data_IF_971162211056
#
_entry.id   IF_971162211056
#
_cell.length_a   1.000
_cell.length_b   1.000
_cell.length_c   1.000
_cell.angle_alpha   90.00
_cell.angle_beta   90.00
_cell.angle_gamma   90.00
#
_symmetry.space_group_name_H-M   'P 1'
#
loop_
_entity.id
_entity.type
_entity.pdbx_description
1 polymer ?
#
# COMPACT_ATOMS: atom_id res chain seq x y z
N UNK A 1 -71.40 -21.88 42.75
CA UNK A 1 -70.27 -22.05 41.51
C UNK A 1 -70.36 -20.51 40.74
N UNK A 2 -69.27 -20.14 40.93
CA UNK A 2 -68.73 -18.75 40.23
C UNK A 2 -67.90 -19.40 39.19
N UNK A 3 -68.70 -18.85 37.98
CA UNK A 3 -67.92 -18.82 36.42
C UNK A 3 -66.29 -17.60 36.22
N UNK A 4 -65.59 -17.68 37.21
CA UNK A 4 -64.76 -16.72 36.84
C UNK A 4 -64.20 -16.76 35.44
N UNK A 5 -64.74 -15.80 34.29
CA UNK A 5 -64.43 -14.95 33.52
C UNK A 5 -63.43 -14.35 33.71
N UNK A 6 -61.95 -14.34 33.04
CA UNK A 6 -60.56 -13.93 32.49
C UNK A 6 -61.29 -13.04 31.62
N UNK A 7 -61.55 -11.54 32.01
CA UNK A 7 -61.92 -10.73 31.30
C UNK A 7 -60.42 -10.09 30.67
N UNK A 8 -59.79 -10.73 29.54
CA UNK A 8 -58.59 -10.74 29.15
C UNK A 8 -58.79 -9.24 28.55
N UNK A 9 -58.26 -7.88 29.38
CA UNK A 9 -58.11 -6.76 29.04
C UNK A 9 -57.92 -6.46 27.60
N UNK A 10 -59.31 -6.05 26.24
CA UNK A 10 -58.93 -5.66 25.42
C UNK A 10 -57.49 -4.59 24.68
N UNK A 11 -57.30 -3.83 25.53
CA UNK A 11 -56.34 -2.65 25.58
C UNK A 11 -54.59 -3.20 25.36
N UNK A 12 -53.75 -4.50 25.56
CA UNK A 12 -53.58 -5.11 25.69
C UNK A 12 -52.72 -5.72 23.94
N UNK A 13 -53.65 -5.87 23.46
CA UNK A 13 -54.01 -6.83 22.18
C UNK A 13 -53.13 -5.96 21.16
N UNK A 14 -53.01 -4.59 20.64
CA UNK A 14 -52.39 -4.24 20.15
C UNK A 14 -50.77 -3.84 20.45
N UNK A 15 -50.56 -4.18 21.62
CA UNK A 15 -49.26 -3.77 22.58
C UNK A 15 -48.71 -5.31 21.84
N UNK A 16 -48.86 -6.11 22.04
CA UNK A 16 -48.84 -7.60 21.78
C UNK A 16 -48.60 -7.92 20.03
N UNK A 17 -49.54 -7.60 19.50
CA UNK A 17 -49.24 -7.85 17.75
C UNK A 17 -48.07 -6.90 17.74
N UNK A 18 -47.44 -5.67 18.08
CA UNK A 18 -46.49 -4.38 17.91
C UNK A 18 -45.70 -5.46 18.25
N UNK A 19 -45.15 -5.93 19.36
CA UNK A 19 -44.17 -6.53 20.13
C UNK A 19 -43.57 -7.67 19.29
N UNK A 20 -44.48 -8.49 19.01
CA UNK A 20 -44.29 -9.83 18.29
C UNK A 20 -43.83 -9.51 16.98
N UNK A 21 -44.65 -8.27 16.32
CA UNK A 21 -43.77 -7.92 14.93
C UNK A 21 -42.80 -7.45 15.22
N UNK A 22 -42.03 -6.65 15.99
CA UNK A 22 -41.20 -5.85 16.07
C UNK A 22 -40.00 -6.95 16.60
N UNK A 23 -40.56 -7.96 16.78
CA UNK A 23 -39.40 -9.18 17.52
C UNK A 23 -39.22 -9.94 16.27
N UNK A 24 -40.32 -10.38 15.39
CA UNK A 24 -39.82 -11.22 14.00
C UNK A 24 -39.35 -10.44 13.41
N UNK A 25 -39.45 -9.26 13.08
CA UNK A 25 -38.60 -8.19 12.25
C UNK A 25 -37.22 -7.95 12.73
N UNK A 26 -36.69 -7.90 14.10
CA UNK A 26 -35.51 -8.27 14.50
C UNK A 26 -35.23 -9.59 14.19
N UNK A 27 -35.58 -10.68 14.47
CA UNK A 27 -35.38 -11.66 13.79
C UNK A 27 -35.23 -12.02 12.36
N UNK A 28 -35.82 -11.60 11.64
CA UNK A 28 -35.51 -11.82 9.90
C UNK A 28 -34.50 -10.86 9.72
N UNK A 29 -34.31 -9.44 10.21
CA UNK A 29 -33.13 -8.67 10.06
C UNK A 29 -31.83 -9.72 10.42
N UNK A 30 -32.02 -10.47 11.74
CA UNK A 30 -30.89 -11.20 12.42
C UNK A 30 -30.22 -12.55 11.02
N UNK A 31 -31.33 -12.98 11.16
CA UNK A 31 -31.41 -14.09 10.17
C UNK A 31 -30.35 -13.27 8.55
N UNK A 32 -30.77 -12.28 7.69
CA UNK A 32 -30.57 -11.51 6.91
C UNK A 32 -29.01 -11.10 6.67
N UNK A 33 -28.48 -10.82 8.62
CA UNK A 33 -26.99 -10.67 8.23
C UNK A 33 -26.28 -11.17 8.63
N UNK A 34 -26.38 -12.86 9.26
CA UNK A 34 -25.70 -13.49 8.76
C UNK A 34 -25.14 -13.93 7.64
N UNK A 35 -23.69 -14.76 7.95
CA UNK A 35 -22.94 -15.08 6.85
C UNK A 35 -23.63 -15.94 6.30
N UNK A 36 -23.41 -15.97 4.63
CA UNK A 36 -23.87 -16.69 3.69
C UNK A 36 -22.38 -17.96 3.55
N UNK A 37 -22.43 -18.74 3.48
CA UNK A 37 -21.23 -19.79 3.06
C UNK A 37 -22.30 -20.20 1.59
N UNK A 38 -20.64 -20.43 1.00
CA UNK A 38 -20.74 -21.10 -0.41
C UNK A 38 -21.26 -22.74 -0.59
N UNK A 39 -21.75 -23.39 -1.17
CA UNK A 39 -22.23 -24.92 -0.77
C UNK A 39 -20.69 -25.51 -1.77
N UNK A 40 -20.54 -26.10 -0.75
CA UNK A 40 -19.54 -26.85 -1.38
C UNK A 40 -17.97 -26.73 -1.00
N UNK A 41 -17.83 -25.33 -0.53
CA UNK A 41 -16.13 -24.92 0.30
C UNK A 41 -16.31 -24.85 1.65
N UNK A 42 -15.85 -25.90 3.00
CA UNK A 42 -15.31 -26.26 3.92
C UNK A 42 -14.98 -24.28 4.81
N UNK A 43 -15.49 -24.36 5.77
CA UNK A 43 -15.76 -23.27 6.57
C UNK A 43 -15.81 -23.37 8.02
N UNK A 44 -15.71 -22.72 8.95
CA UNK A 44 -15.81 -23.34 10.60
C UNK A 44 -17.02 -22.76 10.94
N UNK A 45 -17.96 -23.83 10.70
CA UNK A 45 -19.05 -24.30 11.77
C UNK A 45 -19.79 -23.14 12.57
N UNK A 46 -19.22 -22.47 13.56
CA UNK A 46 -19.29 -21.54 14.53
C UNK A 46 -19.24 -19.59 13.75
N UNK A 47 -18.81 -19.70 12.63
CA UNK A 47 -18.51 -18.30 11.80
C UNK A 47 -20.12 -18.31 11.29
N UNK A 48 -20.90 -18.91 11.14
CA UNK A 48 -22.17 -18.79 9.97
C UNK A 48 -23.02 -18.79 11.24
N UNK A 49 -22.90 -18.63 12.69
CA UNK A 49 -24.12 -18.07 14.07
C UNK A 49 -24.12 -16.90 14.46
N UNK A 50 -22.84 -16.39 13.50
CA UNK A 50 -22.37 -15.04 14.42
C UNK A 50 -22.24 -13.86 13.48
N UNK A 51 -23.30 -12.96 13.87
CA UNK A 51 -22.95 -11.93 12.75
C UNK A 51 -21.86 -11.23 11.89
N UNK A 52 -20.49 -11.50 13.20
CA UNK A 52 -19.39 -10.74 12.46
C UNK A 52 -18.54 -11.77 12.39
N UNK A 53 -19.14 -13.28 12.22
CA UNK A 53 -18.00 -14.16 11.12
C UNK A 53 -17.20 -14.56 12.03
N UNK A 54 -15.99 -14.94 11.69
CA UNK A 54 -15.02 -14.95 11.81
C UNK A 54 -13.81 -14.42 12.83
N UNK A 55 -14.37 -12.88 12.44
CA UNK A 55 -13.37 -11.92 12.66
C UNK A 55 -13.53 -11.85 14.28
N UNK A 56 -14.44 -11.91 15.42
CA UNK A 56 -14.14 -12.24 16.65
C UNK A 56 -12.82 -13.26 17.31
N UNK A 57 -13.29 -14.37 17.02
CA UNK A 57 -11.87 -15.40 17.03
C UNK A 57 -10.58 -15.20 16.16
N UNK A 58 -10.67 -14.54 15.46
CA UNK A 58 -9.46 -13.70 14.71
C UNK A 58 -8.56 -12.86 15.38
N UNK A 59 -9.40 -11.29 16.01
CA UNK A 59 -9.21 -10.80 16.74
C UNK A 59 -8.16 -11.52 17.90
N UNK A 60 -9.14 -12.00 18.48
CA UNK A 60 -8.52 -12.96 19.76
C UNK A 60 -7.47 -13.95 19.43
N UNK A 61 -7.24 -14.23 18.70
CA UNK A 61 -6.05 -14.98 18.00
C UNK A 61 -5.11 -14.20 17.85
N UNK A 62 -5.15 -12.68 17.49
CA UNK A 62 -4.13 -11.87 17.11
C UNK A 62 -3.70 -10.50 18.00
N UNK A 63 -4.77 -10.65 19.05
CA UNK A 63 -4.20 -9.39 19.93
C UNK A 63 -3.83 -10.12 21.45
N UNK A 64 -3.78 -11.46 21.47
CA UNK A 64 -3.42 -12.25 22.57
C UNK A 64 -2.08 -13.06 22.23
N UNK A 65 -1.64 -13.44 20.84
CA UNK A 65 -0.04 -14.01 20.81
C UNK A 65 0.55 -12.76 19.72
N UNK A 66 1.48 -13.16 19.21
CA UNK A 66 2.73 -12.86 18.37
C UNK A 66 2.19 -13.31 16.65
N UNK A 67 1.03 -14.37 16.69
CA UNK A 67 0.41 -14.89 15.79
C UNK A 67 0.27 -13.74 14.62
N UNK A 68 0.34 -13.89 13.15
CA UNK A 68 -0.10 -13.08 12.28
C UNK A 68 -1.81 -13.42 11.35
N UNK A 69 -2.26 -12.84 11.05
CA UNK A 69 -3.35 -13.25 10.01
C UNK A 69 -3.00 -14.72 8.76
N UNK A 70 -2.28 -14.90 8.89
CA UNK A 70 -1.94 -15.50 7.75
C UNK A 70 -1.45 -16.96 8.49
N UNK A 71 -0.57 -16.91 9.82
CA UNK A 71 -0.53 -18.03 10.32
C UNK A 71 -2.19 -18.61 11.49
N UNK A 72 -2.91 -17.59 11.59
CA UNK A 72 -4.49 -18.13 11.93
C UNK A 72 -5.35 -18.35 11.03
N UNK A 73 -4.81 -18.40 9.50
CA UNK A 73 -5.55 -18.70 8.42
C UNK A 73 -5.09 -19.99 7.96
N UNK A 74 -3.62 -20.17 8.09
CA UNK A 74 -3.31 -21.93 7.99
C UNK A 74 -3.32 -22.57 9.11
N UNK A 75 -3.48 -22.33 10.42
CA UNK A 75 -4.21 -23.24 11.57
C UNK A 75 -5.89 -23.84 10.98
N UNK A 76 -6.40 -22.95 10.50
CA UNK A 76 -7.80 -22.89 10.62
C UNK A 76 -8.00 -23.86 9.11
N UNK A 77 -6.69 -23.74 7.98
CA UNK A 77 -7.26 -24.60 6.94
C UNK A 77 -6.43 -26.56 7.22
N UNK A 78 -5.47 -26.12 8.03
CA UNK A 78 -5.26 -27.71 8.61
C UNK A 78 -6.07 -28.10 9.96
N UNK A 79 -7.03 -27.09 10.52
CA UNK A 79 -7.95 -28.07 11.11
C UNK A 79 -9.08 -28.20 10.47
N UNK A 80 -9.59 -28.00 9.41
CA UNK A 80 -10.82 -27.84 8.17
C UNK A 80 -10.12 -29.21 8.04
N UNK A 81 -8.87 -29.61 7.38
CA UNK A 81 -8.21 -30.62 6.43
C UNK A 81 -8.41 -30.86 5.30
N UNK A 82 -8.03 -29.05 4.83
CA UNK A 82 -8.74 -28.28 3.33
C UNK A 82 -7.88 -27.79 2.90
N UNK A 83 -8.07 -28.11 1.69
CA UNK A 83 -6.53 -26.85 1.09
C UNK A 83 -7.61 -25.57 0.36
N UNK A 84 -8.70 -25.56 0.65
CA UNK A 84 -9.59 -24.09 -0.04
C UNK A 84 -10.95 -24.40 1.45
N UNK A 85 -10.79 -22.83 2.03
CA UNK A 85 -11.52 -22.16 3.10
C UNK A 85 -12.51 -21.47 2.60
N UNK A 86 -13.11 -20.92 3.46
CA UNK A 86 -13.96 -19.96 3.04
C UNK A 86 -14.11 -19.21 4.77
N UNK A 87 -13.59 -17.69 4.22
CA UNK A 87 -14.10 -17.18 6.01
C UNK A 87 -14.74 -16.00 5.74
N UNK A 88 -15.07 -15.31 7.09
CA UNK A 88 -16.29 -14.67 6.92
C UNK A 88 -15.35 -13.41 8.22
N UNK A 89 -14.15 -12.39 7.29
CA UNK A 89 -13.64 -11.40 7.90
C UNK A 89 -14.29 -10.10 7.92
N UNK A 90 -15.26 -10.14 6.40
CA UNK A 90 -15.93 -8.54 6.48
C UNK A 90 -17.61 -8.55 6.74
N UNK A 91 -18.02 -8.08 7.51
CA UNK A 91 -19.19 -8.49 8.04
C UNK A 91 -20.26 -7.31 6.83
N UNK A 92 -21.54 -8.42 6.43
CA UNK A 92 -22.06 -7.84 5.77
C UNK A 92 -22.01 -8.02 3.86
N UNK A 93 -20.97 -8.39 3.52
CA UNK A 93 -19.91 -8.84 2.36
C UNK A 93 -20.07 -10.40 1.59
N UNK A 94 -19.93 -10.77 0.77
CA UNK A 94 -19.49 -11.84 0.56
C UNK A 94 -18.65 -12.89 1.12
N UNK A 95 -18.26 -14.15 1.31
CA UNK A 95 -17.54 -15.13 1.88
C UNK A 95 -15.94 -14.59 0.89
N UNK A 96 -14.54 -14.66 1.66
CA UNK A 96 -13.19 -14.39 1.26
C UNK A 96 -13.08 -15.97 0.92
N UNK A 97 -12.67 -16.27 -0.28
CA UNK A 97 -12.50 -17.77 -0.33
C UNK A 97 -10.38 -17.50 -0.14
N UNK A 98 -9.96 -18.33 0.36
CA UNK A 98 -8.83 -18.60 0.47
C UNK A 98 -8.14 -20.04 -0.15
N UNK A 99 -7.79 -20.21 -0.60
CA UNK A 99 -6.41 -21.18 -1.24
C UNK A 99 -5.30 -21.53 -1.30
N UNK A 100 -5.25 -22.76 -0.42
CA UNK A 100 -3.61 -22.95 0.03
C UNK A 100 -2.79 -23.95 -1.19
N UNK A 101 -3.73 -24.26 -2.16
CA UNK A 101 -2.86 -25.53 -3.50
C UNK A 101 -2.13 -24.58 -4.23
N UNK A 102 -0.69 -24.80 -4.38
CA UNK A 102 0.06 -23.96 -5.15
C UNK A 102 -0.27 -24.03 -6.66
N UNK A 103 -0.70 -25.55 -6.91
CA UNK A 103 -0.96 -25.12 -8.45
C UNK A 103 -2.13 -25.00 -9.16
N UNK A 104 -3.30 -25.05 -7.81
CA UNK A 104 -4.50 -24.42 -8.30
C UNK A 104 -4.31 -22.62 -8.17
N UNK A 105 -3.39 -22.18 -7.39
CA UNK A 105 -3.46 -20.75 -7.36
C UNK A 105 -2.70 -19.92 -8.42
N UNK A 106 -1.47 -21.14 -8.85
CA UNK A 106 -1.07 -20.86 -10.41
C UNK A 106 -1.93 -20.91 -11.33
N UNK A 107 -2.71 -21.72 -11.53
CA UNK A 107 -3.61 -22.01 -12.53
C UNK A 107 -4.50 -20.65 -12.04
N UNK A 108 -5.16 -19.98 -11.40
CA UNK A 108 -6.13 -18.91 -11.64
C UNK A 108 -5.11 -17.86 -11.88
N UNK A 109 -4.20 -17.76 -11.65
CA UNK A 109 -3.49 -16.40 -11.88
C UNK A 109 -3.04 -16.39 -13.50
N UNK A 110 -2.57 -17.84 -14.09
CA UNK A 110 -2.54 -17.77 -15.63
C UNK A 110 -3.81 -17.64 -16.29
N UNK A 111 -4.90 -17.79 -15.74
CA UNK A 111 -6.45 -17.56 -16.24
C UNK A 111 -7.11 -16.00 -16.12
N UNK A 112 -6.20 -15.09 -16.75
CA UNK A 112 -6.46 -13.95 -16.03
C UNK A 112 -7.73 -13.01 -16.94
N UNK A 113 -8.09 -14.13 -18.25
CA UNK A 113 -9.57 -13.86 -18.39
C UNK A 113 -10.92 -14.44 -17.81
N UNK A 114 -10.43 -15.24 -17.33
CA UNK A 114 -11.51 -15.92 -16.27
C UNK A 114 -11.39 -15.34 -14.89
N UNK A 115 -10.75 -14.54 -14.50
CA UNK A 115 -10.69 -13.79 -12.64
C UNK A 115 -9.90 -12.48 -13.10
N UNK A 116 -10.34 -11.88 -12.02
CA UNK A 116 -10.21 -10.21 -12.42
C UNK A 116 -9.72 -9.23 -10.77
N UNK A 117 -9.26 -8.54 -10.32
CA UNK A 117 -8.62 -7.96 -9.32
C UNK A 117 -9.98 -7.95 -8.64
N UNK A 118 -9.16 -8.10 -7.08
CA UNK A 118 -9.85 -7.92 -6.09
C UNK A 118 -10.23 -6.49 -6.09
N UNK A 119 -12.14 -6.33 -5.69
CA UNK A 119 -12.39 -5.13 -4.96
C UNK A 119 -12.32 -5.07 -3.84
N UNK A 120 -11.23 -5.73 -2.64
CA UNK A 120 -11.16 -5.40 -1.30
C UNK A 120 -9.40 -4.62 -1.52
N UNK A 121 -8.72 -4.94 -2.50
CA UNK A 121 -7.67 -4.03 -2.97
C UNK A 121 -7.76 -3.18 -3.67
N UNK A 122 -8.29 -2.55 -4.63
CA UNK A 122 -9.13 -1.44 -5.22
C UNK A 122 -9.99 -0.54 -3.82
N UNK A 123 -10.45 -0.96 -2.22
CA UNK A 123 -10.83 -0.36 -1.61
C UNK A 123 -9.75 0.20 -0.56
N UNK A 124 -8.57 -0.63 -0.23
CA UNK A 124 -7.78 -0.56 0.26
C UNK A 124 -7.00 0.55 -0.60
N UNK A 125 -6.67 0.71 -1.95
CA UNK A 125 -5.93 1.69 -2.58
C UNK A 125 -6.86 3.10 -2.71
N UNK A 126 -8.40 3.18 -2.95
CA UNK A 126 -8.60 4.45 -3.33
C UNK A 126 -8.74 5.34 -2.07
N UNK A 127 -8.36 4.89 -1.00
CA UNK A 127 -8.60 5.72 -0.22
C UNK A 127 -6.97 6.63 -0.09
N UNK A 128 -5.92 6.27 -0.93
CA UNK A 128 -4.83 6.67 -0.97
C UNK A 128 -4.65 7.54 -2.08
N UNK A 129 -4.80 6.58 -3.33
CA UNK A 129 -4.75 7.03 -4.62
C UNK A 129 -5.70 6.57 -5.37
N UNK A 130 -6.91 6.94 -5.56
CA UNK A 130 -8.13 7.43 -6.43
C UNK A 130 -7.91 6.81 -7.71
N UNK A 131 -8.37 5.91 -8.40
CA UNK A 131 -7.89 5.86 -10.01
C UNK A 131 -6.69 5.13 -10.22
N UNK A 132 -6.50 4.85 -9.25
CA UNK A 132 -4.52 4.21 -9.59
C UNK A 132 -5.09 2.61 -10.08
N UNK A 133 -4.51 2.13 -11.31
CA UNK A 133 -4.45 1.33 -11.55
C UNK A 133 -4.24 -0.57 -10.98
N UNK A 134 -3.62 -0.31 -9.98
CA UNK A 134 -3.60 -1.41 -8.79
C UNK A 134 -4.92 -1.41 -8.44
N UNK A 135 -5.66 -0.87 -8.03
CA UNK A 135 -7.13 -0.80 -7.10
C UNK A 135 -7.94 -0.98 -8.41
N UNK A 136 -8.05 -1.44 -9.76
CA UNK A 136 -9.00 -0.57 -10.53
C UNK A 136 -9.19 -2.48 -11.29
N UNK A 137 -10.48 -2.50 -12.28
CA UNK A 137 -10.59 -3.93 -12.52
C UNK A 137 -10.11 -3.47 -13.85
N UNK A 138 -9.84 -4.67 -14.85
CA UNK A 138 -9.18 -4.91 -15.92
C UNK A 138 -10.05 -4.78 -17.12
N UNK A 139 -10.27 -3.00 -17.00
CA UNK A 139 -10.96 -2.28 -18.22
C UNK A 139 -10.53 -1.96 -19.09
N UNK A 140 -10.83 -1.03 -20.14
CA UNK A 140 -10.18 -0.30 -20.92
C UNK A 140 -9.32 1.15 -20.45
N UNK A 141 -9.60 1.77 -19.27
CA UNK A 141 -8.91 2.42 -18.06
C UNK A 141 -7.60 1.89 -17.61
N UNK A 142 -7.97 0.55 -17.18
CA UNK A 142 -6.75 -0.14 -16.71
C UNK A 142 -5.56 -0.56 -17.62
N UNK A 143 -6.08 -1.06 -18.55
CA UNK A 143 -5.21 -1.16 -20.30
C UNK A 143 -4.46 0.17 -20.49
N UNK A 144 -5.26 1.35 -20.52
CA UNK A 144 -4.19 2.79 -20.55
C UNK A 144 -3.39 3.03 -19.81
N UNK A 145 -3.84 2.66 -18.67
CA UNK A 145 -3.11 3.28 -17.60
C UNK A 145 -1.91 2.40 -17.87
N UNK A 146 -1.84 1.28 -17.65
CA UNK A 146 -0.43 0.03 -18.08
C UNK A 146 0.12 0.49 -18.97
N UNK A 147 -0.32 0.34 -20.03
CA UNK A 147 0.41 0.83 -21.23
C UNK A 147 1.35 2.44 -21.20
N UNK A 148 0.87 2.97 -20.31
CA UNK A 148 2.24 4.01 -20.32
C UNK A 148 3.36 3.86 -19.07
N UNK A 149 3.09 2.87 -18.07
CA UNK A 149 4.27 2.03 -17.70
C UNK A 149 4.68 1.00 -18.03
N UNK A 150 4.43 0.57 -19.51
CA UNK A 150 5.16 -0.15 -19.78
C UNK A 150 6.29 -1.29 -20.31
N UNK A 151 6.95 0.55 -20.87
CA UNK A 151 8.71 0.63 -21.08
C UNK A 151 9.30 0.88 -19.53
N UNK A 152 8.80 0.76 -18.51
CA UNK A 152 9.03 1.34 -17.23
C UNK A 152 10.03 0.04 -16.50
N UNK A 153 9.76 -0.72 -17.28
CA UNK A 153 10.26 -2.36 -17.07
C UNK A 153 11.45 -2.81 -18.38
N UNK A 154 11.26 -2.34 -19.54
CA UNK A 154 12.36 -2.24 -20.42
C UNK A 154 14.18 -2.22 -20.07
N UNK A 155 14.56 -3.15 -20.82
CA UNK A 155 16.34 -3.59 -20.47
C UNK A 155 16.93 -2.13 -20.69
N UNK A 156 15.78 -1.58 -21.77
CA UNK A 156 16.83 0.40 -22.34
C UNK A 156 16.73 1.32 -20.91
N UNK A 157 15.50 1.30 -20.21
CA UNK A 157 15.26 2.01 -19.46
C UNK A 157 15.79 1.40 -17.59
N UNK A 158 15.76 0.31 -17.64
CA UNK A 158 16.65 -0.18 -16.15
C UNK A 158 17.89 0.40 -16.20
N UNK A 159 18.78 -0.09 -17.60
CA UNK A 159 20.08 0.32 -18.00
C UNK A 159 20.18 1.83 -18.01
N UNK A 160 19.59 2.76 -18.19
CA UNK A 160 20.14 3.97 -18.53
C UNK A 160 19.49 4.84 -17.78
N UNK A 161 18.06 4.58 -16.94
CA UNK A 161 17.28 5.44 -15.88
C UNK A 161 17.93 4.75 -14.41
N UNK A 162 17.38 3.59 -14.21
CA UNK A 162 17.18 2.81 -13.19
C UNK A 162 18.11 2.66 -12.43
N UNK A 163 19.37 2.10 -13.13
CA UNK A 163 20.77 1.21 -12.40
C UNK A 163 21.23 2.57 -12.11
N UNK A 164 21.48 4.36 -12.67
CA UNK A 164 22.56 4.91 -12.39
C UNK A 164 21.57 5.70 -11.43
N UNK A 165 20.69 5.45 -11.01
CA UNK A 165 19.73 6.06 -9.69
C UNK A 165 20.41 5.55 -8.43
N UNK A 166 19.71 3.96 -8.87
CA UNK A 166 20.21 2.99 -7.58
C UNK A 166 21.82 2.75 -7.75
N UNK A 167 22.77 2.99 -8.53
CA UNK A 167 23.86 2.65 -7.52
C UNK A 167 24.19 3.88 -7.14
N UNK A 168 23.81 5.29 -7.05
CA UNK A 168 23.87 6.69 -6.58
C UNK A 168 23.13 6.38 -5.43
N UNK A 169 22.24 5.87 -5.07
CA UNK A 169 21.23 5.48 -3.63
C UNK A 169 22.35 4.70 -3.07
N UNK A 170 23.05 3.58 -3.48
CA UNK A 170 23.87 2.34 -2.84
C UNK A 170 25.02 2.48 -2.37
N UNK A 171 25.35 3.97 -3.09
CA UNK A 171 26.68 4.70 -2.79
C UNK A 171 27.18 5.62 -1.54
N UNK A 172 25.81 5.92 -1.45
CA UNK A 172 25.16 6.75 0.15
C UNK A 172 25.56 5.88 0.82
N UNK A 173 24.42 4.96 0.83
CA UNK A 173 24.26 3.79 1.55
C UNK A 173 25.92 3.32 2.15
N UNK A 174 26.81 2.81 1.36
CA UNK A 174 27.89 2.28 1.74
C UNK A 174 28.89 2.98 2.35
N UNK A 175 28.64 4.70 1.65
CA UNK A 175 29.41 5.77 2.82
C UNK A 175 28.82 5.64 4.04
N UNK A 176 27.67 5.70 4.09
CA UNK A 176 27.14 6.19 5.60
C UNK A 176 27.16 4.77 6.51
N UNK A 177 27.42 3.16 6.24
CA UNK A 177 27.87 2.44 6.90
C UNK A 177 29.28 2.56 7.26
N UNK A 178 29.94 2.73 5.95
CA UNK A 178 31.97 3.12 6.91
C UNK A 178 31.67 3.74 7.90
N UNK A 179 30.96 4.96 7.60
CA UNK A 179 30.63 6.02 8.65
C UNK A 179 30.38 5.20 9.97
N UNK A 180 28.94 4.71 9.97
CA UNK A 180 28.55 4.12 11.08
C UNK A 180 29.73 2.88 11.99
N UNK A 181 30.08 2.26 11.08
CA UNK A 181 31.43 1.43 10.92
C UNK A 181 32.62 1.98 12.27
N UNK A 182 32.51 2.90 11.48
CA UNK A 182 33.95 3.95 12.16
C UNK A 182 33.87 4.92 13.39
N UNK A 183 32.56 5.05 13.51
CA UNK A 183 32.08 5.68 14.84
C UNK A 183 31.83 4.29 15.69
N UNK A 184 31.03 3.27 15.74
CA UNK A 184 30.85 1.97 16.35
C UNK A 184 31.91 1.27 17.03
N UNK A 185 33.15 1.43 15.78
CA UNK A 185 34.18 0.93 16.86
C UNK A 185 34.17 -0.34 17.39
N UNK A 186 33.67 -1.59 16.14
CA UNK A 186 33.62 -2.61 16.91
C UNK A 186 32.28 -3.09 17.35
N UNK A 187 31.20 -1.88 17.85
CA UNK A 187 30.09 -2.12 18.46
C UNK A 187 28.61 -2.95 16.67
N UNK A 188 28.12 -3.42 16.81
CA UNK A 188 26.49 -3.62 16.20
C UNK A 188 25.66 -2.22 16.36
N UNK A 189 25.38 -2.01 14.80
CA UNK A 189 24.42 -1.30 14.24
C UNK A 189 22.94 -1.73 13.63
N UNK A 190 21.56 -0.94 13.75
CA UNK A 190 20.85 -1.32 13.31
C UNK A 190 21.07 -0.99 11.23
N UNK A 191 20.40 -2.40 10.82
CA UNK A 191 20.97 -1.58 8.86
C UNK A 191 19.70 -1.30 8.76
N UNK A 192 18.65 -1.75 9.63
CA UNK A 192 17.21 -1.83 8.81
C UNK A 192 16.60 -0.64 8.29
N UNK A 193 16.58 0.36 9.26
CA UNK A 193 16.07 1.88 8.38
C UNK A 193 17.23 2.74 7.00
N UNK A 194 17.93 2.24 7.10
CA UNK A 194 18.91 2.40 6.34
C UNK A 194 18.86 1.65 5.12
N UNK A 195 18.59 0.42 5.51
CA UNK A 195 17.92 -0.19 3.35
C UNK A 195 16.55 -0.11 3.42
N UNK A 196 15.74 0.60 4.07
CA UNK A 196 14.45 1.16 3.80
C UNK A 196 14.47 2.48 2.80
N UNK A 197 15.05 3.37 3.53
CA UNK A 197 15.05 4.53 3.13
C UNK A 197 16.57 5.00 1.86
N UNK A 198 17.16 3.74 1.72
CA UNK A 198 17.99 3.48 0.36
C UNK A 198 17.21 3.04 -0.70
N UNK A 199 16.27 2.29 -0.34
CA UNK A 199 15.33 1.50 -1.58
C UNK A 199 14.48 2.88 -1.92
N UNK A 200 13.96 3.67 -1.13
CA UNK A 200 13.00 4.67 -0.56
C UNK A 200 13.95 5.47 -2.08
N UNK A 201 15.13 5.99 -1.69
CA UNK A 201 15.56 7.04 -2.68
C UNK A 201 16.26 5.92 -3.79
N UNK A 202 16.47 5.36 -3.71
CA UNK A 202 16.58 4.92 -5.36
C UNK A 202 15.39 4.63 -6.63
N UNK A 203 13.64 4.30 -5.34
CA UNK A 203 12.71 3.94 -6.36
C UNK A 203 12.35 5.56 -6.70
N UNK A 204 12.98 7.00 -6.05
CA UNK A 204 12.12 8.41 -6.59
C UNK A 204 13.70 8.43 -7.21
N UNK A 205 14.95 8.25 -7.12
CA UNK A 205 15.92 8.56 -8.48
C UNK A 205 15.36 8.26 -9.59
N UNK A 206 14.72 7.25 -9.94
CA UNK A 206 14.24 7.14 -11.35
C UNK A 206 13.05 6.95 -11.69
N UNK A 207 11.83 7.14 -10.45
CA UNK A 207 11.13 7.85 -10.89
C UNK A 207 10.59 9.42 -11.66
N UNK A 208 11.30 10.15 -10.70
CA UNK A 208 11.25 11.23 -10.96
C UNK A 208 12.54 12.12 -11.32
N UNK A 209 13.69 11.34 -11.16
CA UNK A 209 14.92 11.62 -12.08
C UNK A 209 15.77 12.35 -10.59
N UNK A 210 17.01 12.78 -11.51
CA UNK A 210 17.85 13.41 -10.95
C UNK A 210 17.74 14.49 -10.37
N UNK A 211 16.88 15.57 -10.02
CA UNK A 211 16.39 16.45 -10.05
C UNK A 211 15.73 16.77 -8.40
N UNK A 212 15.23 15.36 -8.68
CA UNK A 212 14.29 15.18 -7.23
C UNK A 212 15.05 15.51 -5.70
N UNK A 213 14.45 16.74 -5.55
CA UNK A 213 15.15 17.43 -4.33
C UNK A 213 15.51 16.34 -3.19
N UNK A 214 14.37 15.57 -2.79
CA UNK A 214 14.30 14.77 -1.43
C UNK A 214 15.19 13.40 -1.14
N UNK A 215 15.90 13.22 -0.30
CA UNK A 215 16.64 11.95 -0.18
C UNK A 215 16.64 12.15 1.53
N UNK A 216 16.43 10.60 2.06
CA UNK A 216 15.60 9.80 2.78
C UNK A 216 17.36 9.81 3.55
N UNK A 217 18.26 9.09 2.72
CA UNK A 217 19.67 8.69 3.24
C UNK A 217 20.52 9.80 3.36
N UNK A 218 20.78 11.12 2.22
CA UNK A 218 21.55 11.89 2.44
C UNK A 218 21.77 12.50 3.67
N UNK A 219 20.50 13.42 4.09
CA UNK A 219 20.46 14.13 5.78
C UNK A 219 21.26 12.96 6.69
N UNK A 220 21.02 11.78 7.03
CA UNK A 220 21.67 11.25 7.80
C UNK A 220 22.97 10.97 7.64
N UNK A 221 23.38 10.67 6.27
CA UNK A 221 25.32 10.84 5.99
C UNK A 221 26.00 12.29 6.29
N UNK A 222 25.33 13.26 6.32
CA UNK A 222 25.60 14.62 6.42
C UNK A 222 25.78 15.09 8.01
N UNK A 223 24.67 14.35 8.27
CA UNK A 223 24.72 14.59 10.34
C UNK A 223 25.65 14.02 10.97
N UNK A 224 25.84 12.53 10.85
CA UNK A 224 26.70 12.08 10.78
C UNK A 224 28.33 12.67 10.67
N UNK A 225 28.73 13.06 9.23
CA UNK A 225 29.69 13.18 8.72
C UNK A 225 30.11 14.90 9.72
N UNK A 226 29.23 15.71 9.99
CA UNK A 226 28.99 16.73 11.34
C UNK A 226 29.67 16.05 12.19
N UNK A 227 29.32 15.34 13.04
CA UNK A 227 29.34 14.93 14.30
C UNK A 227 30.51 13.97 14.33
N UNK A 228 31.21 13.39 13.28
CA UNK A 228 32.51 12.99 13.42
C UNK A 228 33.59 14.09 13.22
N UNK A 229 33.37 15.11 12.35
CA UNK A 229 34.10 16.67 12.48
C UNK A 229 34.47 17.19 13.79
N UNK A 230 33.07 17.25 14.53
CA UNK A 230 32.75 17.65 15.63
C UNK A 230 33.34 17.17 17.13
N UNK A 231 33.58 15.62 16.78
CA UNK A 231 34.17 14.78 17.92
C UNK A 231 35.18 14.40 17.82
N UNK A 232 36.77 15.84 17.78
CA UNK A 232 37.55 15.75 17.62
C UNK A 232 38.67 15.79 19.07
N UNK A 233 37.81 15.89 20.07
CA UNK A 233 38.04 15.89 21.46
C UNK A 233 38.07 14.40 21.52
N UNK A 234 39.92 14.02 22.15
CA UNK A 234 39.71 12.48 22.75
C UNK A 234 39.58 11.92 23.74
N UNK A 235 38.48 12.77 24.28
CA UNK A 235 38.07 12.91 26.18
C UNK A 235 36.67 11.65 26.19
N UNK A 236 36.06 12.00 24.98
CA UNK A 236 34.12 11.65 25.56
C UNK A 236 34.30 9.79 24.71
N UNK A 237 35.59 9.26 24.04
CA UNK A 237 35.33 8.36 24.18
C UNK A 237 35.25 6.79 25.26
N UNK A 238 35.54 7.52 26.40
CA UNK A 238 35.87 6.68 27.27
C UNK A 238 34.34 6.98 28.03
N UNK A 239 33.18 6.71 28.11
CA UNK A 239 32.26 7.74 29.31
C UNK A 239 31.27 6.30 28.87
N UNK A 240 30.86 5.14 28.20
CA UNK A 240 29.89 4.55 28.19
C UNK A 240 29.99 2.86 29.21
N UNK A 241 29.07 2.58 29.84
CA UNK A 241 29.30 1.67 30.97
C UNK A 241 28.36 0.59 29.89
N UNK A 242 27.94 0.79 28.61
CA UNK A 242 27.68 -0.29 27.70
C UNK A 242 28.41 -1.53 27.15
N UNK A 243 27.82 -2.67 27.09
CA UNK A 243 27.82 -3.96 26.22
C UNK A 243 28.53 -3.71 25.23
N UNK A 244 29.76 -4.51 24.22
CA UNK A 244 29.77 -4.76 23.06
C UNK A 244 29.15 -4.85 22.22
N UNK A 245 28.05 -5.65 22.93
CA UNK A 245 26.91 -6.40 22.03
C UNK A 245 25.57 -5.62 21.75
N UNK A 246 25.85 -4.57 22.61
CA UNK A 246 24.65 -3.66 23.08
C UNK A 246 24.81 -2.56 21.45
N UNK A 247 23.85 -2.30 20.80
CA UNK A 247 23.70 -2.04 19.35
C UNK A 247 23.96 -0.26 19.83
N UNK A 248 24.72 0.19 18.73
CA UNK A 248 24.60 1.92 18.65
C UNK A 248 23.25 2.65 18.49
N UNK A 249 22.81 3.34 19.06
CA UNK A 249 21.64 4.20 18.44
C UNK A 249 22.40 4.99 18.29
N UNK A 250 21.91 5.08 16.72
CA UNK A 250 22.56 6.05 15.73
C UNK A 250 21.45 7.42 15.92
N UNK A 251 21.99 8.50 15.98
CA UNK A 251 21.19 9.84 15.77
C UNK A 251 20.24 9.67 14.49
N UNK A 252 18.98 9.74 15.03
CA UNK A 252 17.70 9.68 13.57
C UNK A 252 18.19 11.58 13.32
N UNK A 253 18.86 11.61 11.78
CA UNK A 253 18.42 13.00 11.35
C UNK A 253 17.16 13.16 10.98
N UNK A 254 16.65 14.35 10.64
CA UNK A 254 15.02 14.49 10.49
C UNK A 254 15.13 14.48 9.23
N UNK A 255 14.52 13.71 8.50
CA UNK A 255 14.11 13.64 7.30
C UNK A 255 12.99 14.13 6.51
N UNK A 256 13.68 14.95 5.51
CA UNK A 256 12.61 15.91 4.74
C UNK A 256 10.95 15.53 4.90
N UNK A 257 10.17 16.66 4.69
CA UNK A 257 8.86 16.45 5.31
C UNK A 257 8.37 15.90 3.73
N UNK A 258 8.78 15.81 2.53
CA UNK A 258 8.23 14.89 1.67
C UNK A 258 8.62 13.42 1.56
N UNK A 259 9.41 13.14 2.15
CA UNK A 259 10.05 11.57 2.65
C UNK A 259 8.44 11.07 3.71
N UNK A 260 8.97 12.49 4.59
CA UNK A 260 7.91 11.77 5.75
C UNK A 260 6.62 11.73 5.42
N UNK A 261 5.94 12.66 4.42
CA UNK A 261 4.31 12.50 4.17
C UNK A 261 4.11 11.03 3.12
N UNK A 262 4.71 10.54 2.59
CA UNK A 262 5.01 9.47 1.87
C UNK A 262 5.06 8.45 3.07
N UNK A 263 6.10 8.07 3.92
CA UNK A 263 6.07 6.98 4.99
C UNK A 263 4.72 7.05 5.79
N UNK A 264 4.15 8.17 6.17
CA UNK A 264 3.18 8.42 7.02
C UNK A 264 1.50 8.03 6.25
N UNK A 265 1.93 8.11 4.92
CA UNK A 265 0.88 7.80 3.84
C UNK A 265 0.88 6.18 3.68
N UNK A 266 2.00 5.52 3.71
CA UNK A 266 2.34 3.98 3.84
C UNK A 266 2.22 3.21 4.90
N UNK A 267 2.04 4.10 6.11
CA UNK A 267 1.95 3.46 7.64
C UNK A 267 0.04 3.87 7.42
N UNK A 268 -0.34 4.68 7.22
CA UNK A 268 -1.86 4.50 6.67
C UNK A 268 -2.61 3.60 5.64
N UNK A 269 -2.08 2.78 4.98
CA UNK A 269 -2.46 1.93 4.49
C UNK A 269 -2.45 0.83 4.83
N UNK A 270 -1.33 0.49 5.57
CA UNK A 270 -1.23 -0.72 6.22
C UNK A 270 -2.39 -0.44 7.64
N UNK A 271 -2.77 0.38 8.11
CA UNK A 271 -3.70 0.28 9.28
C UNK A 271 -4.87 0.18 8.59
N UNK A 272 -4.66 0.84 7.19
CA UNK A 272 -6.31 0.51 6.98
C UNK A 272 -6.84 -0.88 6.18
N UNK A 273 -5.65 -1.69 5.52
CA UNK A 273 -5.09 -2.69 5.24
C UNK A 273 -6.13 -4.28 6.64
N UNK A 274 -5.53 -3.95 8.26
CA UNK A 274 -5.96 -4.27 8.94
C UNK A 274 -7.09 -4.20 9.70
N UNK A 275 -7.84 -3.48 8.81
CA UNK A 275 -9.54 -3.28 9.67
C UNK A 275 -10.37 -3.68 8.65
N UNK A 276 -11.52 -4.33 9.45
CA UNK A 276 -12.56 -5.13 8.98
C UNK A 276 -13.62 -4.22 7.85
N UNK A 277 -13.70 -2.84 8.56
CA UNK A 277 -14.34 -2.11 7.53
C UNK A 277 -13.48 -0.72 6.88
N UNK A 278 -12.83 -1.42 5.95
CA UNK A 278 -12.07 -0.41 4.93
C UNK A 278 -12.02 0.87 5.14
N UNK A 279 -13.74 0.88 4.25
CA UNK A 279 -14.26 2.34 4.06
C UNK A 279 -14.08 3.37 4.70
N UNK A 280 -14.90 2.54 6.05
CA UNK A 280 -15.30 3.96 7.03
C UNK A 280 -13.76 4.03 7.84
N UNK A 281 -12.51 2.93 8.14
CA UNK A 281 -11.42 3.24 8.58
C UNK A 281 -10.79 4.59 7.48
N UNK A 282 -11.16 4.21 6.40
CA UNK A 282 -10.36 5.39 5.65
C UNK A 282 -11.00 6.89 5.85
N UNK A 283 -12.34 6.54 6.59
CA UNK A 283 -13.10 8.13 6.41
C UNK A 283 -12.65 8.83 7.98
N UNK A 284 -12.08 7.99 8.96
CA UNK A 284 -11.39 8.63 10.09
C UNK A 284 -9.94 8.73 10.05
N UNK A 285 -9.38 7.92 9.16
CA UNK A 285 -7.94 8.15 8.77
C UNK A 285 -8.07 9.61 8.37
N UNK A 286 -8.76 9.78 7.03
CA UNK A 286 -8.36 10.78 6.16
C UNK A 286 -9.25 12.33 7.82
N UNK A 287 -9.89 11.92 8.31
CA UNK A 287 -10.04 13.16 9.37
C UNK A 287 -8.85 13.20 10.09
N UNK A 288 -7.48 12.91 10.13
CA UNK A 288 -6.50 13.29 10.87
C UNK A 288 -5.82 14.36 10.02
N UNK A 289 -5.64 15.34 10.55
CA UNK A 289 -4.49 16.21 10.49
C UNK A 289 -3.21 16.36 9.51
N UNK A 290 -2.62 15.48 10.29
CA UNK A 290 -1.31 14.86 9.50
C UNK A 290 -1.46 14.14 8.30
N UNK A 291 -2.64 13.01 7.96
CA UNK A 291 -2.46 12.59 7.00
C UNK A 291 -3.22 13.54 5.85
N UNK A 292 -3.64 14.50 6.32
CA UNK A 292 -4.30 15.46 5.35
C UNK A 292 -3.08 16.34 4.96
N UNK A 293 -2.48 16.73 5.71
CA UNK A 293 -1.09 17.67 5.25
C UNK A 293 -0.08 16.49 4.14
N UNK A 294 0.03 15.18 4.45
CA UNK A 294 0.68 14.24 4.17
C UNK A 294 0.08 14.12 2.31
N UNK A 295 -1.18 14.13 2.18
CA UNK A 295 -2.30 13.89 1.44
C UNK A 295 -1.16 15.50 0.31
N UNK A 296 -1.57 16.15 0.84
CA UNK A 296 -1.33 18.05 0.06
C UNK A 296 0.24 17.94 -0.34
N UNK A 297 0.97 17.18 0.58
CA UNK A 297 2.87 17.22 0.04
C UNK A 297 2.74 16.68 -1.02
N UNK A 298 1.76 15.00 -0.87
CA UNK A 298 2.31 14.49 -2.06
C UNK A 298 1.72 14.99 -3.09
N UNK A 299 0.44 15.31 -3.24
CA UNK A 299 -0.14 15.86 -4.60
C UNK A 299 0.82 17.23 -5.08
N UNK A 300 1.35 18.27 -3.91
CA UNK A 300 2.14 19.33 -4.56
C UNK A 300 3.18 18.86 -5.06
N UNK A 301 3.99 17.89 -4.90
CA UNK A 301 5.09 17.53 -5.58
C UNK A 301 4.88 16.64 -6.36
N UNK A 302 3.74 16.02 -6.74
CA UNK A 302 3.90 15.28 -7.91
C UNK A 302 3.49 15.86 -9.06
N UNK A 303 2.72 17.08 -9.05
CA UNK A 303 2.36 18.12 -10.09
C UNK A 303 3.28 18.94 -10.09
N UNK A 304 4.27 19.52 -9.31
CA UNK A 304 5.61 19.79 -9.41
C UNK A 304 6.31 18.76 -10.97
N UNK A 305 6.78 17.47 -10.53
CA UNK A 305 7.28 17.22 -11.03
C UNK A 305 6.68 17.12 -12.72
N UNK A 306 5.41 16.44 -12.73
CA UNK A 306 5.13 16.62 -13.72
C UNK A 306 5.07 17.64 -14.79
N UNK A 307 5.03 18.94 -13.76
CA UNK A 307 5.04 20.23 -14.66
C UNK A 307 6.52 20.41 -15.55
N UNK A 308 7.65 20.34 -14.73
CA UNK A 308 9.02 20.22 -14.68
C UNK A 308 9.26 19.09 -16.23
N UNK A 309 8.38 17.99 -15.92
CA UNK A 309 8.95 16.96 -16.87
C UNK A 309 7.81 17.46 -18.58
N UNK A 310 7.05 18.21 -18.53
CA UNK A 310 6.06 19.00 -19.54
C UNK A 310 6.96 20.13 -19.98
N UNK A 311 8.22 20.90 -19.74
CA UNK A 311 8.88 21.80 -19.49
C UNK A 311 10.24 21.40 -20.71
N UNK A 312 10.63 19.98 -19.98
CA UNK A 312 11.55 19.59 -20.53
C UNK A 312 11.44 18.80 -21.87
N UNK A 313 10.09 18.17 -22.03
CA UNK A 313 9.86 17.92 -22.97
C UNK A 313 9.33 19.14 -24.11
N UNK A 314 8.79 20.27 -24.12
CA UNK A 314 8.93 21.40 -24.68
C UNK A 314 10.36 21.93 -25.01
N UNK A 315 11.18 21.67 -24.15
CA UNK A 315 12.33 22.32 -24.23
C UNK A 315 13.37 21.49 -25.28
N UNK A 316 12.81 20.04 -24.80
CA UNK A 316 13.30 19.02 -26.56
C UNK A 316 13.04 18.98 -27.56
N UNK A 317 11.76 19.94 -28.03
CA UNK A 317 11.23 19.82 -29.17
C UNK A 317 12.12 21.16 -29.41
N UNK A 318 11.56 22.21 -29.24
CA UNK A 318 12.48 23.10 -29.24
C UNK A 318 13.77 22.95 -29.39
N UNK A 319 14.87 22.12 -29.21
CA UNK A 319 16.50 21.98 -29.73
C UNK A 319 16.47 21.20 -30.66
N UNK A 320 14.97 19.82 -30.96
CA UNK A 320 14.92 18.86 -31.71
C UNK A 320 14.60 19.82 -33.16
N UNK A 321 13.91 20.87 -33.02
CA UNK A 321 13.53 21.59 -34.61
C UNK A 321 14.83 22.61 -34.42
N UNK A 322 15.79 22.72 -34.05
CA UNK A 322 17.24 23.95 -34.33
C UNK A 322 18.32 22.81 -34.91
N UNK A 323 18.10 21.98 -34.74
CA UNK A 323 18.87 20.78 -35.24
C UNK A 323 20.49 20.39 -34.80
N UNK A 324 20.24 20.73 -33.29
CA UNK A 324 21.27 20.17 -32.65
C UNK A 324 21.03 19.00 -32.00
N UNK A 325 21.63 17.78 -32.42
CA UNK A 325 21.61 16.34 -31.60
C UNK A 325 21.96 16.04 -31.00
N UNK A 326 22.79 16.77 -29.59
CA UNK A 326 24.09 16.50 -28.51
C UNK A 326 23.43 16.68 -27.42
N UNK A 327 23.35 15.56 -26.38
CA UNK A 327 22.96 15.45 -25.34
C UNK A 327 22.17 15.88 -23.99
N UNK A 328 20.96 14.91 -24.36
CA UNK A 328 20.22 14.28 -22.83
C UNK A 328 19.69 12.67 -23.75
N UNK A 329 19.82 12.00 -23.01
CA UNK A 329 18.42 10.71 -22.80
C UNK A 329 17.37 11.45 -23.20
N UNK A 330 16.58 11.40 -24.03
CA UNK A 330 15.00 11.81 -24.25
C UNK A 330 14.39 11.23 -23.59
N UNK A 331 14.54 10.25 -22.25
CA UNK A 331 13.72 9.93 -20.80
C UNK A 331 15.13 9.86 -19.73
N UNK A 332 14.86 11.27 -18.73
CA UNK A 332 15.24 11.46 -17.37
C UNK A 332 14.65 10.75 -16.71
N UNK A 333 13.60 10.20 -16.74
CA UNK A 333 12.60 9.49 -15.39
C UNK A 333 11.75 8.73 -15.66
N UNK A 334 10.97 8.24 -14.80
CA UNK A 334 9.76 7.75 -15.34
C UNK A 334 8.63 8.70 -15.64
N UNK A 335 8.30 9.76 -14.87
CA UNK A 335 7.42 10.93 -15.26
C UNK A 335 7.50 11.18 -16.32
N UNK A 336 8.57 11.31 -16.93
CA UNK A 336 9.28 11.70 -18.73
C UNK A 336 8.54 11.15 -19.59
N UNK A 337 9.04 9.90 -19.38
CA UNK A 337 8.46 8.90 -20.15
C UNK A 337 6.89 8.74 -20.31
N UNK A 338 6.76 8.40 -19.17
CA UNK A 338 4.68 8.75 -18.59
C UNK A 338 4.21 9.75 -19.74
N UNK A 339 4.48 11.46 -19.42
CA UNK A 339 4.43 12.19 -20.43
C UNK A 339 4.50 12.07 -21.83
N UNK A 340 5.86 11.71 -22.18
CA UNK A 340 6.06 11.49 -23.61
C UNK A 340 4.98 10.30 -24.44
N UNK A 341 4.57 9.60 -23.68
CA UNK A 341 3.89 8.58 -24.12
C UNK A 341 2.09 9.08 -24.11
N UNK A 342 2.40 9.85 -23.47
CA UNK A 342 0.43 10.03 -23.37
C UNK A 342 0.66 10.74 -24.63
N UNK A 343 1.70 11.88 -24.76
CA UNK A 343 1.06 12.68 -26.10
C UNK A 343 1.48 11.94 -27.67
N UNK A 344 2.28 10.97 -27.68
CA UNK A 344 2.27 9.44 -28.43
C UNK A 344 1.17 9.70 -28.61
N UNK A 345 0.05 8.71 -27.75
CA UNK A 345 -0.98 8.42 -27.94
C UNK A 345 -1.97 9.49 -28.90
N UNK A 346 -1.80 10.70 -27.57
CA UNK A 346 -2.50 11.60 -28.46
C UNK A 346 -2.73 12.45 -30.06
N UNK A 347 -0.94 12.24 -30.25
CA UNK A 347 -1.02 12.74 -31.58
C UNK A 347 -1.26 11.36 -32.73
N UNK A 348 -1.22 10.01 -32.07
CA UNK A 348 -2.33 8.85 -32.73
C UNK A 348 -3.20 9.11 -32.70
N UNK A 349 -4.01 9.47 -32.26
CA UNK A 349 -5.68 9.50 -32.07
C UNK A 349 -6.48 11.23 -33.08
N UNK A 350 -5.38 11.81 -32.92
CA UNK A 350 -5.87 13.30 -34.40
C UNK A 350 -5.42 12.94 -35.09
N UNK A 351 -4.59 11.76 -35.42
CA UNK A 351 -3.92 11.25 -37.45
C UNK A 351 -4.68 10.00 -37.34
N UNK A 352 -5.71 9.69 -37.09
CA UNK A 352 -6.77 7.89 -37.93
C UNK A 352 -6.16 7.89 -39.29
N UNK A 353 -5.85 8.61 -39.59
CA UNK A 353 -5.56 8.07 -41.23
C UNK A 353 -4.11 7.74 -41.44
N UNK A 354 -3.07 7.68 -40.69
CA UNK A 354 -1.90 7.05 -41.03
C UNK A 354 -1.54 5.47 -41.15
N UNK A 355 -2.66 4.90 -40.60
CA UNK A 355 -3.07 3.49 -40.14
C UNK A 355 -3.38 2.89 -40.95
N UNK A 356 -3.74 2.97 -41.76
CA UNK A 356 -4.58 2.39 -42.82
C UNK A 356 -3.79 2.40 -44.20
N UNK A 357 -2.35 2.73 -44.50
CA UNK A 357 -1.57 2.21 -45.06
C UNK A 357 0.11 1.55 -44.82
N UNK A 358 -0.15 0.43 -44.22
CA UNK A 358 1.10 -0.53 -44.36
C UNK A 358 0.74 -2.05 -44.10
#
# INVERSE_FOLDING_TARGET
>A
MPKLALEFNSAWRPHLVVLVSSLLLLYIIYQRLLPKPILGIPYRPDAVKKIFGDLPALLEATSKSDKTYMQWIQEQMRELESPIMQVFIRPFSKPVIILGDFRESQDILMRSKDWDRSDMLGEVMSGLLPGHHLGQPTNATWKHHRNLLHNLISPGFLNSVAAPGVHKAVSVLISLWMLKSKIANGRPFSAQDDIYTTALDGVHAFAFGKEFEYNATRPKLELLQAMDQESLDPIDRVGSTRSIDEPIQSSEAEVPEAIRATLDLTAAVEEVQGSPVIWLKWVLVKLRSQLRKALEIKDAYIHNEISQALQHMESEKEISDSGDKELDPRVRSAIDHMVQREEDLALRIESPNSSRQR
#
